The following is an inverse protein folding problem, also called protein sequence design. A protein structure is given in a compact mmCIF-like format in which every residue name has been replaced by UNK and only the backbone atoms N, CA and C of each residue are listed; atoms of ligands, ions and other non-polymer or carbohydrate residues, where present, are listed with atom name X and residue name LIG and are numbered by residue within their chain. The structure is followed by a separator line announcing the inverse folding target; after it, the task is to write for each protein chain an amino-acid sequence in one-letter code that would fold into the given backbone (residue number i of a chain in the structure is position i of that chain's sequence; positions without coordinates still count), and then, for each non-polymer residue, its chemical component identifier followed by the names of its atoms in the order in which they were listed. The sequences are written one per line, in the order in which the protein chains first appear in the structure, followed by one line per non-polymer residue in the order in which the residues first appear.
data_IF_233763954846
#
_entry.id   IF_233763954846
#
_cell.length_a   1.000
_cell.length_b   1.000
_cell.length_c   1.000
_cell.angle_alpha   90.00
_cell.angle_beta   90.00
_cell.angle_gamma   90.00
#
_symmetry.space_group_name_H-M   'P 1'
#
loop_
_entity.id
_entity.type
_entity.pdbx_description
1 polymer ?
#
# COMPACT_ATOMS: atom_id res chain seq x y z
N UNK A 1 -14.94 21.62 16.64
CA UNK A 1 -13.82 21.96 17.16
C UNK A 1 -13.41 20.44 17.38
N UNK A 2 -12.58 20.33 16.98
CA UNK A 2 -11.77 18.78 17.10
C UNK A 2 -10.04 19.23 18.08
N UNK A 3 -10.48 18.92 19.18
CA UNK A 3 -8.90 18.74 20.08
C UNK A 3 -8.13 17.74 19.68
N UNK A 4 -6.74 18.44 20.13
CA UNK A 4 -5.31 17.87 20.01
C UNK A 4 -5.15 16.12 19.78
N UNK A 5 -4.17 15.69 18.92
CA UNK A 5 -3.43 14.44 18.92
C UNK A 5 -2.06 14.73 19.34
N UNK A 6 -1.61 14.28 20.38
CA UNK A 6 -0.75 14.09 21.70
C UNK A 6 -0.08 13.21 20.66
N UNK A 7 1.42 14.15 20.92
CA UNK A 7 3.06 13.21 20.55
C UNK A 7 3.74 13.02 21.61
N UNK A 8 3.97 11.79 21.44
CA UNK A 8 5.27 11.06 22.14
C UNK A 8 6.36 10.36 21.58
N UNK A 9 7.30 11.34 21.44
CA UNK A 9 9.03 10.04 20.93
C UNK A 9 9.37 8.07 20.92
N UNK A 10 10.09 7.60 20.17
CA UNK A 10 10.49 6.95 19.96
C UNK A 10 11.71 7.00 18.93
N UNK A 11 13.12 6.87 19.37
CA UNK A 11 14.27 6.38 19.26
C UNK A 11 14.96 5.27 18.33
N UNK A 12 15.84 5.81 17.67
CA UNK A 12 16.64 5.28 15.98
C UNK A 12 17.29 3.76 15.83
N UNK A 13 17.44 3.21 14.96
CA UNK A 13 18.41 2.25 14.49
C UNK A 13 18.76 2.01 12.63
N UNK A 14 20.05 1.79 12.94
CA UNK A 14 20.84 2.09 11.64
C UNK A 14 20.94 0.69 10.41
N UNK A 15 20.95 1.67 8.95
CA UNK A 15 20.98 0.68 7.88
C UNK A 15 22.51 0.13 7.31
N UNK A 16 22.54 -0.81 6.22
CA UNK A 16 24.07 -0.74 5.26
C UNK A 16 23.37 -1.12 3.86
N UNK A 17 24.29 -1.10 2.95
CA UNK A 17 24.23 -0.14 1.84
C UNK A 17 24.13 -1.19 0.71
N UNK A 18 24.30 -1.04 -0.45
CA UNK A 18 23.47 -0.77 -1.73
C UNK A 18 24.52 -1.97 -2.59
N UNK A 19 24.38 -2.86 -3.46
CA UNK A 19 24.37 -3.03 -5.24
C UNK A 19 23.89 -3.82 -6.14
N UNK A 20 23.72 -3.70 -6.93
CA UNK A 20 23.47 -3.92 -8.40
C UNK A 20 22.31 -4.64 -8.64
N UNK A 21 21.58 -4.71 -9.82
CA UNK A 21 20.40 -4.88 -10.97
C UNK A 21 20.71 -6.09 -11.91
N UNK A 22 20.35 -7.08 -11.96
CA UNK A 22 19.64 -7.88 -13.23
C UNK A 22 18.36 -8.18 -13.46
N UNK A 23 17.76 -7.45 -14.79
CA UNK A 23 16.32 -7.70 -15.18
C UNK A 23 15.88 -9.33 -14.80
N UNK A 24 14.49 -9.34 -13.69
CA UNK A 24 14.30 -10.34 -13.84
C UNK A 24 13.13 -11.03 -14.27
N UNK A 25 13.18 -12.29 -15.14
CA UNK A 25 12.51 -13.50 -15.40
C UNK A 25 12.03 -13.87 -13.63
N UNK A 26 11.10 -14.13 -13.86
CA UNK A 26 10.06 -14.97 -12.66
C UNK A 26 10.58 -15.64 -11.64
N UNK A 27 11.42 -14.90 -10.92
CA UNK A 27 12.07 -15.70 -9.58
C UNK A 27 12.74 -14.85 -8.41
N UNK A 28 12.38 -13.85 -8.41
CA UNK A 28 12.75 -12.59 -7.44
C UNK A 28 11.57 -11.95 -7.14
N UNK A 29 10.68 -12.49 -5.94
CA UNK A 29 9.84 -11.58 -4.99
C UNK A 29 10.36 -10.16 -4.10
N UNK A 30 11.65 -9.61 -4.41
CA UNK A 30 12.57 -8.75 -4.14
C UNK A 30 12.29 -7.27 -5.03
N UNK A 31 11.88 -7.17 -6.21
CA UNK A 31 11.90 -6.26 -6.69
C UNK A 31 10.30 -5.54 -6.97
N UNK A 32 10.01 -4.70 -5.80
CA UNK A 32 9.24 -3.52 -6.11
C UNK A 32 9.41 -2.46 -6.99
N UNK A 33 8.99 -2.10 -7.95
CA UNK A 33 9.20 -1.55 -8.60
C UNK A 33 8.07 -0.28 -7.91
N UNK A 34 8.22 0.57 -8.41
CA UNK A 34 7.67 1.96 -7.00
C UNK A 34 6.35 2.38 -8.33
N UNK A 35 6.26 1.89 -9.22
CA UNK A 35 4.80 1.75 -10.11
C UNK A 35 4.87 0.74 -11.00
N UNK A 36 3.60 0.38 -11.23
CA UNK A 36 3.79 -0.52 -12.36
C UNK A 36 2.20 -1.59 -12.09
N UNK A 37 1.82 -2.24 -13.56
CA UNK A 37 0.64 -3.21 -13.21
C UNK A 37 1.27 -4.64 -12.62
N UNK A 38 0.01 -5.22 -12.20
CA UNK A 38 0.73 -6.54 -11.28
C UNK A 38 -1.05 -7.59 -11.26
N UNK A 39 -0.41 -8.63 -11.67
CA UNK A 39 -1.51 -9.70 -12.07
C UNK A 39 -1.58 -10.85 -11.19
N UNK A 40 -2.79 -10.88 -9.98
CA UNK A 40 -3.27 -11.60 -9.17
C UNK A 40 -3.59 -12.94 -9.89
N UNK A 41 -3.21 -13.84 -10.81
CA UNK A 41 -3.96 -15.05 -12.14
C UNK A 41 -4.60 -15.67 -11.37
N UNK A 42 -3.66 -16.30 -10.11
CA UNK A 42 -4.11 -17.57 -9.12
C UNK A 42 -3.80 -17.12 -7.80
N UNK A 43 -5.39 -18.04 -7.64
CA UNK A 43 -5.67 -17.77 -5.67
C UNK A 43 -4.22 -18.39 -5.16
N UNK A 44 -3.89 -17.84 -4.17
CA UNK A 44 -2.69 -17.96 -3.51
C UNK A 44 -1.76 -17.13 -4.28
N UNK A 45 -1.59 -16.62 -5.45
CA UNK A 45 -0.50 -15.93 -6.06
C UNK A 45 -0.19 -14.49 -5.36
N UNK A 46 0.62 -13.87 -4.78
CA UNK A 46 1.02 -12.98 -3.94
C UNK A 46 1.65 -11.69 -4.45
N UNK A 47 1.16 -10.65 -5.14
CA UNK A 47 2.46 -9.46 -4.83
C UNK A 47 2.25 -9.26 -4.11
N UNK A 48 3.79 -8.83 -3.56
CA UNK A 48 4.60 -8.05 -2.54
C UNK A 48 4.79 -6.64 -2.46
N UNK A 49 4.07 -5.59 -1.69
CA UNK A 49 4.63 -3.70 -2.10
C UNK A 49 5.54 -3.76 -1.15
N UNK A 50 6.23 -2.64 -1.39
CA UNK A 50 6.70 -1.91 -0.19
C UNK A 50 7.13 -0.74 -1.14
N UNK A 51 6.97 0.11 -0.20
CA UNK A 51 7.62 1.83 -0.61
C UNK A 51 9.26 1.43 -0.67
N UNK A 52 10.07 1.61 -1.60
CA UNK A 52 11.67 1.58 -1.38
C UNK A 52 12.11 2.72 -0.37
N UNK A 53 13.23 2.73 0.32
CA UNK A 53 13.70 3.08 1.45
C UNK A 53 13.32 4.67 0.92
N UNK A 54 12.61 5.50 1.45
CA UNK A 54 11.78 6.57 0.73
C UNK A 54 12.44 7.99 1.13
N UNK A 55 12.81 8.28 -0.07
CA UNK A 55 13.24 9.63 -0.42
C UNK A 55 11.75 10.07 -0.95
N UNK A 56 11.30 11.40 -1.13
CA UNK A 56 10.50 11.94 -1.96
C UNK A 56 9.93 10.91 -3.16
N UNK A 57 8.68 10.41 -3.15
CA UNK A 57 8.13 9.33 -4.31
C UNK A 57 6.62 9.43 -4.61
N UNK A 58 6.38 9.22 -5.62
CA UNK A 58 4.84 8.86 -5.96
C UNK A 58 5.13 8.22 -6.67
N UNK A 59 4.43 6.84 -6.12
CA UNK A 59 3.88 5.15 -6.31
C UNK A 59 2.54 4.65 -6.85
N UNK A 60 2.75 4.28 -7.90
CA UNK A 60 1.08 3.76 -8.06
C UNK A 60 1.36 2.06 -8.87
N UNK A 61 0.30 1.36 -7.96
CA UNK A 61 0.09 -0.12 -8.11
C UNK A 61 -1.32 -0.13 -8.73
N UNK A 62 -1.19 -0.49 -10.56
CA UNK A 62 -2.62 -1.49 -10.83
C UNK A 62 -2.61 -2.70 -10.54
N UNK A 63 -3.54 -3.02 -9.98
CA UNK A 63 -3.62 -4.62 -9.90
C UNK A 63 -4.98 -4.89 -10.58
N UNK A 64 -4.87 -5.93 -11.79
CA UNK A 64 -6.13 -6.68 -12.64
C UNK A 64 -6.24 -8.13 -11.98
N UNK A 65 -7.02 -8.41 -12.16
CA UNK A 65 -7.60 -10.11 -11.86
C UNK A 65 -7.95 -10.29 -13.00
N UNK A 66 -8.38 -11.25 -13.27
CA UNK A 66 -9.31 -11.89 -14.19
C UNK A 66 -10.77 -11.38 -13.93
N UNK A 67 -11.81 -10.66 -15.32
CA UNK A 67 -13.36 -10.94 -14.74
C UNK A 67 -13.88 -11.50 -14.34
N UNK A 68 -14.87 -10.83 -13.39
CA UNK A 68 -15.47 -11.69 -12.21
C UNK A 68 -14.98 -12.05 -10.91
N UNK A 69 -13.33 -11.56 -11.31
CA UNK A 69 -13.36 -12.22 -9.72
C UNK A 69 -12.44 -10.71 -8.57
N UNK A 70 -12.30 -10.81 -7.29
CA UNK A 70 -11.91 -9.72 -6.64
C UNK A 70 -10.06 -9.87 -6.30
N UNK A 71 -9.72 -8.64 -5.80
CA UNK A 71 -8.44 -8.81 -5.15
C UNK A 71 -8.57 -8.04 -4.03
N UNK A 72 -7.84 -9.11 -3.10
CA UNK A 72 -7.37 -8.99 -1.61
C UNK A 72 -6.19 -8.00 -1.80
N UNK A 73 -5.77 -6.96 -0.72
CA UNK A 73 -4.76 -5.85 -0.50
C UNK A 73 -5.19 -5.97 1.03
N UNK A 74 -3.72 -6.24 1.90
CA UNK A 74 -3.88 -6.93 3.28
C UNK A 74 -2.27 -6.23 4.00
N UNK A 75 -2.80 -5.81 4.75
CA UNK A 75 -0.99 -5.02 5.50
C UNK A 75 -0.38 -6.50 5.93
N UNK A 76 1.23 -6.86 6.14
CA UNK A 76 2.08 -7.70 6.14
C UNK A 76 2.38 -7.73 7.97
N UNK A 77 2.64 -6.51 7.63
CA UNK A 77 2.73 -6.60 9.42
C UNK A 77 2.74 -5.43 10.35
N UNK A 78 2.65 -4.70 11.26
CA UNK A 78 2.82 -3.62 12.14
C UNK A 78 3.51 -1.95 11.53
N UNK A 79 4.56 -2.15 10.67
CA UNK A 79 5.32 -1.57 9.93
C UNK A 79 4.43 -0.66 8.54
N UNK A 80 3.69 -0.01 9.26
CA UNK A 80 2.99 1.58 8.33
C UNK A 80 3.29 3.11 9.28
N UNK A 81 4.07 3.78 8.29
CA UNK A 81 4.07 4.73 8.70
C UNK A 81 4.18 6.01 7.61
N UNK A 82 3.65 7.23 7.56
CA UNK A 82 3.62 8.29 7.07
C UNK A 82 3.74 9.41 7.68
N UNK A 83 4.91 10.60 6.79
CA UNK A 83 4.72 11.61 7.62
C UNK A 83 3.35 12.52 8.22
N UNK A 84 3.27 13.06 9.37
CA UNK A 84 2.44 13.53 9.52
C UNK A 84 2.33 15.40 9.54
N UNK A 85 1.57 16.10 8.70
CA UNK A 85 1.11 17.41 8.95
C UNK A 85 0.09 17.73 10.09
N UNK A 86 0.39 19.12 9.92
CA UNK A 86 -1.01 19.32 11.05
C UNK A 86 -2.04 20.14 10.42
N UNK A 87 -2.06 19.68 8.85
CA UNK A 87 -3.16 19.91 7.87
C UNK A 87 -4.13 18.89 8.28
N UNK A 88 -5.59 19.29 7.96
CA UNK A 88 -6.71 18.15 7.94
C UNK A 88 -6.08 17.03 6.87
N UNK A 89 -6.00 17.26 6.14
CA UNK A 89 -4.82 16.07 5.51
C UNK A 89 -3.08 16.30 5.34
N UNK A 90 -2.98 15.38 5.08
CA UNK A 90 -1.71 15.12 4.90
C UNK A 90 -0.92 14.88 3.83
N UNK A 91 0.20 15.48 3.60
CA UNK A 91 0.82 15.13 2.38
C UNK A 91 1.25 14.11 1.68
N UNK A 92 2.04 13.14 2.92
CA UNK A 92 2.18 11.96 2.86
C UNK A 92 1.26 11.26 3.02
N UNK A 93 0.77 10.10 2.49
CA UNK A 93 -0.21 9.41 2.69
C UNK A 93 -0.31 7.87 1.68
N UNK A 94 -0.70 6.82 1.82
CA UNK A 94 -1.38 5.94 0.96
C UNK A 94 -2.75 5.81 0.68
N UNK A 95 -3.06 6.20 -0.12
CA UNK A 95 -4.56 6.10 -0.88
C UNK A 95 -4.90 4.59 -1.85
N UNK A 96 -5.76 4.01 -1.00
CA UNK A 96 -6.51 2.67 -1.67
C UNK A 96 -7.92 2.90 -2.55
N UNK A 97 -7.73 2.25 -3.73
CA UNK A 97 -9.38 2.67 -4.46
C UNK A 97 -9.72 1.26 -4.73
N UNK A 98 -10.78 0.90 -3.86
CA UNK A 98 -11.13 -0.78 -4.46
C UNK A 98 -12.58 -0.26 -4.66
N UNK A 99 -13.12 0.32 -5.46
CA UNK A 99 -14.26 1.08 -6.44
C UNK A 99 -14.24 0.68 -7.50
N UNK A 100 -15.24 0.35 -8.34
CA UNK A 100 -15.44 0.27 -10.12
C UNK A 100 -14.50 1.69 -10.61
N UNK A 101 -15.42 2.49 -10.25
CA UNK A 101 -14.75 4.07 -10.65
C UNK A 101 -13.50 3.95 -9.67
N UNK A 102 -12.67 4.53 -10.36
CA UNK A 102 -11.37 4.50 -9.44
C UNK A 102 -10.96 6.15 -9.87
N UNK A 103 -11.97 6.63 -10.55
CA UNK A 103 -11.61 8.54 -10.85
C UNK A 103 -11.85 9.33 -9.53
N UNK A 104 -12.15 8.60 -8.29
CA UNK A 104 -12.75 9.12 -6.89
C UNK A 104 -11.60 8.63 -6.15
N UNK A 105 -11.64 9.47 -5.34
CA UNK A 105 -10.82 9.55 -3.74
C UNK A 105 -11.30 7.93 -3.12
N UNK A 106 -10.47 7.21 -3.24
CA UNK A 106 -10.18 6.01 -1.93
C UNK A 106 -10.09 6.04 -0.73
N UNK A 107 -9.72 4.73 0.34
CA UNK A 107 -9.38 5.14 1.29
C UNK A 107 -7.92 5.90 1.97
N UNK A 108 -7.77 6.68 2.88
CA UNK A 108 -6.39 7.78 2.58
C UNK A 108 -6.16 7.10 4.08
N UNK A 109 -4.60 6.74 4.41
CA UNK A 109 -4.02 6.48 5.25
C UNK A 109 -2.84 7.44 5.46
N UNK A 110 -3.22 7.73 6.62
CA UNK A 110 -1.41 8.61 6.79
C UNK A 110 -0.99 8.53 8.61
N UNK A 111 0.23 9.17 8.93
CA UNK A 111 0.99 9.10 9.89
C UNK A 111 1.45 7.92 10.43
N UNK A 112 0.94 7.16 11.50
CA UNK A 112 1.08 5.93 12.29
C UNK A 112 0.15 5.02 12.78
N UNK A 113 -0.96 5.73 12.48
CA UNK A 113 -2.00 5.27 12.41
C UNK A 113 -2.09 3.64 11.51
N UNK A 114 -2.65 2.80 12.15
CA UNK A 114 -2.72 1.59 11.30
C UNK A 114 -3.81 0.96 11.29
N UNK A 115 -4.21 0.60 10.00
CA UNK A 115 -5.55 -0.43 9.85
C UNK A 115 -5.40 -1.72 10.90
N UNK A 116 -6.64 -1.73 11.83
CA UNK A 116 -6.05 -2.79 12.73
C UNK A 116 -6.07 -4.26 12.47
N UNK A 117 -6.97 -4.93 11.42
CA UNK A 117 -6.80 -6.22 10.10
C UNK A 117 -6.58 -5.46 9.22
N UNK A 118 -7.09 -4.55 8.74
CA UNK A 118 -6.30 -3.48 7.52
C UNK A 118 -6.63 -4.53 5.91
N UNK A 119 -7.45 -5.13 5.66
CA UNK A 119 -7.83 -5.94 4.67
C UNK A 119 -8.92 -5.24 3.48
N UNK A 120 -8.17 -5.00 2.42
CA UNK A 120 -9.11 -4.74 1.45
C UNK A 120 -9.59 -5.63 0.46
N UNK A 121 -10.57 -5.37 -0.05
CA UNK A 121 -11.79 -6.55 -1.04
C UNK A 121 -12.05 -5.85 -2.15
N UNK A 122 -11.75 -5.57 -3.07
CA UNK A 122 -11.80 -4.52 -4.42
C UNK A 122 -13.58 -4.94 -4.73
N UNK A 123 -14.41 -4.21 -5.43
CA UNK A 123 -15.58 -4.43 -5.68
C UNK A 123 -15.51 -4.52 -7.41
N UNK A 124 -14.92 -4.55 -8.26
CA UNK A 124 -14.42 -5.01 -9.63
C UNK A 124 -12.98 -6.05 -9.37
N UNK A 125 -12.80 -6.48 -10.92
CA UNK A 125 -11.33 -6.56 -10.70
C UNK A 125 -9.89 -6.15 -11.00
N UNK A 126 -10.44 -4.94 -10.87
CA UNK A 126 -9.27 -3.92 -10.83
C UNK A 126 -9.39 -3.14 -9.20
N UNK A 127 -7.66 -2.98 -8.61
CA UNK A 127 -7.62 -2.24 -7.42
C UNK A 127 -6.56 -1.20 -7.57
N UNK A 128 -6.76 0.13 -7.26
CA UNK A 128 -5.26 1.04 -7.62
C UNK A 128 -4.58 1.66 -6.12
N UNK A 129 -3.49 1.70 -5.84
CA UNK A 129 -2.77 1.59 -4.78
C UNK A 129 -1.60 2.66 -4.73
N UNK A 130 -1.82 3.89 -4.71
CA UNK A 130 -0.91 4.93 -4.46
C UNK A 130 -0.40 5.42 -3.15
N UNK A 131 0.79 5.35 -3.46
CA UNK A 131 1.63 6.17 -2.69
C UNK A 131 2.43 7.54 -2.49
N UNK A 132 1.83 8.55 -1.99
CA UNK A 132 2.77 9.82 -1.88
C UNK A 132 3.60 10.14 -0.87
N UNK A 133 4.82 10.13 -0.90
CA UNK A 133 5.98 10.86 -0.19
C UNK A 133 6.47 12.00 -0.58
N UNK A 134 6.26 13.31 -0.06
CA UNK A 134 6.91 14.63 -0.49
C UNK A 134 8.45 14.85 0.07
N UNK A 135 8.17 14.73 1.50
CA UNK A 135 9.66 14.58 2.28
C UNK A 135 10.33 12.92 2.46
N UNK A 136 11.23 12.97 2.40
CA UNK A 136 11.88 12.05 3.27
C UNK A 136 11.62 11.62 4.65
N UNK A 137 11.41 10.45 5.35
CA UNK A 137 11.17 10.22 6.39
C UNK A 137 9.91 9.51 6.91
N UNK A 138 9.20 9.21 6.03
CA UNK A 138 7.62 8.32 6.26
C UNK A 138 8.67 6.70 6.01
N UNK A 139 8.17 5.97 6.34
CA UNK A 139 8.09 4.75 7.05
C UNK A 139 7.82 3.42 5.86
N UNK A 140 6.68 4.05 4.84
CA UNK A 140 5.62 3.43 3.99
C UNK A 140 4.65 2.32 4.65
N UNK A 141 4.68 1.26 3.92
CA UNK A 141 3.99 0.27 4.18
C UNK A 141 4.37 -1.22 3.63
N UNK A 142 3.89 -2.47 4.04
CA UNK A 142 4.65 -3.74 3.59
C UNK A 142 3.22 -4.43 3.25
N UNK A 143 2.97 -5.23 2.14
CA UNK A 143 1.60 -5.44 1.75
C UNK A 143 1.71 -6.86 0.65
N UNK A 144 0.06 -7.21 1.10
CA UNK A 144 0.17 -8.64 0.07
C UNK A 144 -0.83 -7.78 -0.83
N UNK A 145 -0.87 -8.19 -2.09
CA UNK A 145 -2.08 -8.31 -3.15
C UNK A 145 -2.34 -9.61 -3.52
N UNK A 146 -3.43 -10.29 -3.79
CA UNK A 146 -3.58 -11.70 -3.95
C UNK A 146 -5.26 -11.74 -4.48
N UNK A 147 -5.42 -12.62 -5.50
CA UNK A 147 -7.14 -13.09 -6.14
C UNK A 147 -7.78 -13.19 -4.55
N UNK A 148 -8.86 -12.91 -4.89
CA UNK A 148 -9.97 -13.27 -4.02
C UNK A 148 -10.79 -14.50 -3.52
N UNK A 149 -11.12 -15.06 -3.01
CA UNK A 149 -12.53 -16.03 -2.77
C UNK A 149 -13.33 -15.76 -3.69
N UNK A 150 -13.82 -16.49 -4.34
CA UNK A 150 -15.00 -16.59 -5.37
C UNK A 150 -16.21 -15.57 -4.73
N UNK A 151 -16.29 -15.63 -3.67
CA UNK A 151 -17.63 -15.45 -2.65
C UNK A 151 -17.20 -14.10 -1.47
N UNK A 152 -16.20 -13.80 -1.99
CA UNK A 152 -15.74 -12.32 -1.00
C UNK A 152 -16.32 -11.24 -1.25
N UNK A 153 -17.09 -10.99 -0.07
CA UNK A 153 -17.71 -9.73 0.12
C UNK A 153 -16.48 -8.47 0.57
N UNK A 154 -17.36 -7.32 -0.88
CA UNK A 154 -16.11 -6.55 -0.42
C UNK A 154 -16.31 -5.25 0.31
N UNK A 155 -15.01 -4.53 0.34
CA UNK A 155 -14.85 -3.50 1.38
C UNK A 155 -13.66 -3.13 1.82
N UNK A 156 -13.87 -2.38 3.22
CA UNK A 156 -12.49 -2.71 4.04
C UNK A 156 -12.86 -3.44 5.20
N UNK A 157 -12.11 -3.96 5.54
CA UNK A 157 -12.18 -4.90 7.32
C UNK A 157 -11.43 -4.55 8.02
N UNK A 158 -11.25 -3.46 9.26
CA UNK A 158 -10.78 -3.07 9.88
C UNK A 158 -10.70 -4.42 11.26
#
# INVERSE_FOLDING_TARGET
MVTNCDVDNALWADQPPNDWIPHPTIRDLNQVYCSGEYYPYKFGTLNFLRTPYNPPQDCTWLFTAPPGRKIIFKFRNAWFGYNCTKECACRDYLEIRDTEDMTNRGYRFCCYVRPKRGIFVSQSNKMLVISRIHNSGSRGFFAYAYLAPENATSGYFN
#
